data_IF_536084323814
#
_entry.id   IF_536084323814
#
_cell.length_a   1.000
_cell.length_b   1.000
_cell.length_c   1.000
_cell.angle_alpha   90.00
_cell.angle_beta   90.00
_cell.angle_gamma   90.00
#
_symmetry.space_group_name_H-M   'P 1'
#
loop_
_entity.id
_entity.type
_entity.pdbx_description
1 polymer ?
#
# COMPACT_ATOMS: atom_id res chain seq x y z
N UNK A 1 8.97 13.39 8.34
CA UNK A 1 9.50 14.30 8.25
C UNK A 1 10.12 14.82 7.80
N UNK A 2 11.37 13.86 7.38
CA UNK A 2 12.58 14.58 6.17
C UNK A 2 12.33 14.55 5.15
N UNK A 3 11.53 13.58 4.25
CA UNK A 3 10.70 14.20 3.34
C UNK A 3 10.40 15.63 2.76
N UNK A 4 9.48 16.17 4.07
CA UNK A 4 9.06 16.92 4.09
C UNK A 4 9.85 18.20 4.27
N UNK A 5 11.15 17.98 4.89
CA UNK A 5 11.95 19.17 4.81
C UNK A 5 12.68 19.21 3.79
N UNK A 6 12.77 18.18 3.05
CA UNK A 6 13.71 18.59 2.14
C UNK A 6 12.78 19.17 1.11
N UNK A 7 11.44 18.81 1.00
CA UNK A 7 10.49 19.43 -0.27
C UNK A 7 10.48 21.21 -0.25
N UNK A 8 10.59 21.01 1.06
CA UNK A 8 9.74 22.90 2.24
C UNK A 8 11.75 23.32 1.82
N UNK A 9 12.80 23.04 1.70
CA UNK A 9 13.71 23.16 1.12
C UNK A 9 13.77 23.98 0.04
N UNK A 10 13.45 22.78 -0.92
CA UNK A 10 13.48 23.27 -2.47
C UNK A 10 12.24 24.01 -2.79
N UNK A 11 11.45 24.07 -2.57
CA UNK A 11 10.64 25.20 -2.25
C UNK A 11 10.81 26.38 -2.16
N UNK A 12 11.51 27.05 -0.73
CA UNK A 12 11.95 28.33 -0.54
C UNK A 12 12.93 28.22 -1.26
N UNK A 13 13.86 27.52 -1.73
CA UNK A 13 15.22 27.92 -3.09
C UNK A 13 14.12 28.16 -4.39
N UNK A 14 12.84 27.90 -4.55
CA UNK A 14 12.41 28.19 -5.80
C UNK A 14 12.45 26.69 -6.69
N UNK A 15 12.81 25.90 -6.45
CA UNK A 15 13.45 24.59 -7.14
C UNK A 15 12.75 23.50 -6.99
N UNK A 16 11.55 23.44 -6.27
CA UNK A 16 10.49 22.75 -6.48
C UNK A 16 10.16 22.01 -8.16
N UNK A 17 10.16 22.51 -9.13
CA UNK A 17 10.08 21.43 -10.20
C UNK A 17 11.05 20.70 -11.25
N UNK A 18 12.49 20.74 -9.73
CA UNK A 18 13.86 20.09 -10.17
C UNK A 18 12.98 18.49 -9.29
N UNK A 19 12.65 18.17 -8.53
CA UNK A 19 12.54 18.02 -7.75
C UNK A 19 11.43 17.11 -7.89
N UNK A 20 11.23 15.37 -8.20
CA UNK A 20 10.60 14.50 -8.44
C UNK A 20 10.66 13.34 -6.76
N UNK A 21 8.98 12.87 -6.73
CA UNK A 21 9.03 12.31 -5.43
C UNK A 21 7.88 10.77 -5.89
N UNK A 22 8.32 9.71 -5.67
CA UNK A 22 7.89 8.61 -5.79
C UNK A 22 8.14 8.08 -4.57
N UNK A 23 7.09 6.62 -4.46
CA UNK A 23 7.40 5.57 -3.73
C UNK A 23 6.50 3.96 -4.47
N UNK A 24 6.88 2.71 -3.49
CA UNK A 24 7.04 2.05 -4.26
C UNK A 24 5.42 1.06 -3.80
N UNK A 25 4.85 2.09 -2.85
CA UNK A 25 3.52 1.35 -2.58
C UNK A 25 2.51 2.88 -2.95
N UNK A 26 1.37 2.66 -3.34
CA UNK A 26 0.54 4.08 -3.52
C UNK A 26 0.10 4.83 -2.17
N UNK A 27 0.24 4.28 -1.43
CA UNK A 27 -0.07 4.91 0.05
C UNK A 27 1.04 5.68 0.18
N UNK A 28 2.38 4.82 0.76
CA UNK A 28 3.67 5.83 0.54
C UNK A 28 3.67 7.23 -0.20
N UNK A 29 3.40 6.97 -1.76
CA UNK A 29 3.53 7.63 -2.77
C UNK A 29 2.34 9.11 -2.44
N UNK A 30 1.09 9.05 -2.09
CA UNK A 30 0.52 9.46 -1.52
C UNK A 30 0.88 10.71 -0.28
N UNK A 31 1.40 9.74 0.94
CA UNK A 31 1.85 10.45 1.87
C UNK A 31 3.43 11.70 2.14
N UNK A 32 4.41 11.33 0.62
CA UNK A 32 4.87 12.40 0.34
C UNK A 32 4.74 13.35 -0.65
N UNK A 33 3.13 13.34 -1.44
CA UNK A 33 2.75 14.07 -2.22
C UNK A 33 3.47 13.29 -3.27
N UNK A 34 3.50 12.65 -3.77
CA UNK A 34 4.74 12.08 -5.29
C UNK A 34 3.54 11.11 -6.07
N UNK A 35 4.14 9.95 -6.73
CA UNK A 35 3.30 8.89 -7.37
C UNK A 35 4.07 7.85 -7.04
N UNK A 36 3.01 6.47 -7.20
CA UNK A 36 4.29 5.38 -7.12
C UNK A 36 5.05 5.15 -8.09
N UNK A 37 6.12 4.64 -8.17
CA UNK A 37 6.99 4.65 -8.86
C UNK A 37 6.69 4.21 -10.22
N UNK A 38 5.92 3.00 -10.53
CA UNK A 38 5.68 2.33 -11.56
C UNK A 38 4.60 3.43 -12.37
N UNK A 39 3.88 4.15 -12.00
CA UNK A 39 3.15 5.44 -12.27
C UNK A 39 3.73 6.54 -13.12
N UNK A 40 4.84 6.64 -12.29
CA UNK A 40 5.72 7.84 -12.44
C UNK A 40 6.59 8.02 -13.57
N UNK A 41 7.31 6.57 -13.32
CA UNK A 41 8.44 6.12 -14.61
C UNK A 41 7.50 5.27 -16.21
N UNK A 42 6.37 5.37 -15.70
CA UNK A 42 5.41 4.95 -16.70
C UNK A 42 5.86 3.47 -17.19
N UNK A 43 5.87 2.34 -16.05
CA UNK A 43 6.16 1.12 -15.76
C UNK A 43 5.01 0.03 -16.14
N UNK A 44 4.73 -0.28 -16.93
CA UNK A 44 3.74 -1.09 -17.15
C UNK A 44 3.36 -2.19 -15.74
N UNK A 45 2.47 -2.70 -15.22
CA UNK A 45 2.07 -3.50 -14.14
C UNK A 45 2.07 -5.18 -14.55
N UNK A 46 1.75 -5.22 -16.29
CA UNK A 46 1.13 -6.42 -16.64
C UNK A 46 1.62 -6.57 -17.83
N UNK A 47 2.70 -6.37 -18.50
CA UNK A 47 3.19 -6.76 -19.59
C UNK A 47 3.86 -7.88 -19.35
N UNK A 48 3.99 -8.90 -20.50
CA UNK A 48 5.03 -10.13 -20.66
C UNK A 48 5.85 -9.30 -21.09
N UNK A 49 7.25 -9.96 -20.84
CA UNK A 49 9.49 -9.56 -20.49
C UNK A 49 8.76 -9.84 -22.44
N UNK A 50 8.62 -8.77 -22.99
CA UNK A 50 9.35 -8.36 -24.44
C UNK A 50 10.44 -7.37 -24.41
N UNK A 51 11.62 -7.87 -25.35
CA UNK A 51 13.00 -7.31 -25.48
C UNK A 51 12.94 -5.74 -25.59
N UNK A 52 12.27 -5.62 -26.09
CA UNK A 52 11.78 -3.70 -26.59
C UNK A 52 11.03 -3.19 -25.59
N UNK A 53 10.67 -3.52 -24.22
CA UNK A 53 9.66 -3.05 -23.77
C UNK A 53 9.61 -1.31 -23.37
N UNK A 54 11.38 -0.79 -23.06
CA UNK A 54 11.64 0.79 -23.09
C UNK A 54 10.52 1.49 -24.08
N UNK A 55 10.58 0.66 -25.44
CA UNK A 55 10.57 1.59 -26.89
C UNK A 55 9.14 1.32 -26.93
N UNK A 56 7.98 0.16 -26.25
CA UNK A 56 6.98 -0.44 -26.47
C UNK A 56 5.79 0.28 -26.22
N UNK A 57 5.81 1.35 -25.41
CA UNK A 57 4.86 2.36 -24.87
C UNK A 57 4.07 3.02 -26.25
N UNK A 58 2.82 3.01 -26.17
CA UNK A 58 1.60 4.29 -26.41
C UNK A 58 2.26 5.48 -26.15
N UNK A 59 1.97 6.18 -27.10
CA UNK A 59 2.12 7.56 -26.80
C UNK A 59 1.56 8.28 -25.58
N UNK A 60 0.59 7.80 -25.22
CA UNK A 60 0.43 8.34 -24.06
C UNK A 60 1.78 8.17 -22.78
N UNK A 61 2.15 6.62 -22.87
CA UNK A 61 3.15 6.52 -21.88
C UNK A 61 3.93 7.37 -21.72
N UNK A 62 4.71 7.55 -23.25
CA UNK A 62 5.92 8.57 -24.03
C UNK A 62 5.47 9.99 -22.98
N UNK A 63 4.41 10.32 -23.74
CA UNK A 63 4.09 11.77 -23.18
C UNK A 63 4.17 11.72 -21.25
N UNK A 64 3.52 11.15 -20.68
CA UNK A 64 3.17 11.04 -19.14
C UNK A 64 4.96 10.48 -18.90
N UNK A 65 6.49 9.88 -19.28
CA UNK A 65 7.45 9.98 -18.57
C UNK A 65 7.97 11.46 -18.73
N UNK A 66 7.73 11.94 -20.16
CA UNK A 66 8.14 13.35 -20.51
C UNK A 66 7.92 14.21 -19.56
N UNK A 67 6.29 14.11 -19.18
CA UNK A 67 5.90 15.44 -17.97
C UNK A 67 6.28 14.96 -17.00
N UNK A 68 7.02 13.70 -16.20
CA UNK A 68 6.88 13.26 -14.81
C UNK A 68 8.89 13.43 -14.86
N UNK A 69 9.39 13.25 -15.97
CA UNK A 69 10.95 13.30 -15.75
C UNK A 69 11.92 14.19 -16.04
N UNK A 70 11.26 15.21 -17.41
CA UNK A 70 11.48 16.31 -17.90
C UNK A 70 12.14 17.74 -16.93
N UNK A 71 13.01 18.22 -16.79
CA UNK A 71 13.80 18.90 -16.26
C UNK A 71 14.02 18.61 -15.08
N UNK A 72 13.90 17.52 -14.02
CA UNK A 72 14.19 16.76 -12.98
C UNK A 72 15.88 16.45 -12.97
N UNK A 73 15.83 17.07 -11.54
CA UNK A 73 17.42 16.59 -11.38
C UNK A 73 17.35 15.95 -9.94
N UNK A 74 16.43 15.78 -9.10
CA UNK A 74 16.45 14.95 -8.46
C UNK A 74 15.00 14.21 -8.17
N UNK A 75 15.24 12.63 -7.57
CA UNK A 75 14.19 11.71 -7.09
C UNK A 75 14.23 11.65 -5.60
N UNK A 76 13.00 11.25 -4.98
CA UNK A 76 12.91 10.87 -3.52
C UNK A 76 12.33 9.44 -4.48
N UNK A 77 12.89 8.40 -3.51
CA UNK A 77 11.97 7.30 -3.49
C UNK A 77 12.09 6.58 -2.31
N UNK A 78 10.69 6.52 -1.73
CA UNK A 78 9.85 6.01 -0.42
C UNK A 78 9.77 4.59 -0.71
N UNK A 79 10.27 4.25 0.76
CA UNK A 79 9.28 2.56 0.86
C UNK A 79 10.59 1.74 0.20
N UNK A 80 11.75 1.59 -0.20
CA UNK A 80 12.42 1.00 -1.37
C UNK A 80 12.95 -0.43 -0.81
N UNK A 81 12.33 -0.97 0.56
CA UNK A 81 12.44 -2.41 0.44
C UNK A 81 11.63 -2.80 0.00
N UNK A 82 10.64 -2.81 -0.48
CA UNK A 82 9.60 -3.66 -1.46
C UNK A 82 9.89 -3.49 -3.01
N UNK A 83 11.35 -2.77 -3.77
CA UNK A 83 11.64 -2.29 -4.74
C UNK A 83 12.14 -3.61 -5.14
N UNK A 84 12.38 -3.66 -6.11
CA UNK A 84 12.91 -4.98 -6.71
C UNK A 84 13.94 -4.82 -7.51
N UNK A 85 15.51 -5.70 -7.63
CA UNK A 85 16.35 -5.24 -8.30
C UNK A 85 16.14 -5.17 -10.10
N UNK A 86 15.00 -5.39 -9.94
CA UNK A 86 14.58 -5.37 -11.98
C UNK A 86 13.99 -3.91 -11.85
N UNK A 87 13.02 -3.88 -11.15
CA UNK A 87 11.87 -2.64 -11.06
C UNK A 87 13.06 -1.07 -10.75
N UNK A 88 14.16 -1.28 -10.21
CA UNK A 88 15.74 -0.36 -9.99
C UNK A 88 15.92 0.17 -11.14
N UNK A 89 16.67 -1.42 -12.19
CA UNK A 89 17.02 -0.94 -13.30
C UNK A 89 16.05 -0.31 -14.40
N UNK A 90 14.99 -0.61 -14.56
CA UNK A 90 13.77 -0.14 -15.36
C UNK A 90 13.25 0.95 -15.07
N UNK A 91 13.95 1.82 -13.93
CA UNK A 91 13.42 2.70 -13.59
C UNK A 91 14.67 3.64 -13.62
N UNK A 92 16.06 3.17 -13.69
CA UNK A 92 17.18 3.67 -14.35
C UNK A 92 17.52 4.24 -15.78
N UNK A 93 16.83 2.90 -16.19
CA UNK A 93 16.83 3.41 -17.91
C UNK A 93 16.01 4.02 -18.58
N UNK A 94 14.97 4.02 -17.80
CA UNK A 94 13.21 5.04 -18.45
C UNK A 94 14.28 6.85 -18.10
N UNK A 95 14.88 6.78 -17.15
CA UNK A 95 15.32 8.09 -16.55
C UNK A 95 16.39 8.57 -17.74
N UNK A 96 17.47 7.96 -17.45
CA UNK A 96 18.55 7.73 -18.47
C UNK A 96 17.91 8.02 -20.06
N UNK A 97 17.31 7.10 -20.81
CA UNK A 97 17.01 7.93 -21.88
C UNK A 97 15.71 9.27 -22.23
N UNK A 98 14.97 9.42 -20.65
CA UNK A 98 14.13 10.73 -20.78
C UNK A 98 15.46 11.55 -21.11
N UNK A 99 16.09 12.00 -20.08
CA UNK A 99 17.45 12.97 -19.96
C UNK A 99 17.78 13.34 -20.80
N UNK A 100 18.74 12.09 -21.73
CA UNK A 100 19.58 11.88 -23.43
C UNK A 100 18.61 12.54 -24.01
N UNK A 101 17.40 12.66 -24.40
CA UNK A 101 16.57 12.89 -25.63
C UNK A 101 16.06 14.62 -24.91
N UNK A 102 16.41 15.14 -23.36
CA UNK A 102 16.56 16.29 -23.15
C UNK A 102 17.85 17.23 -23.32
N UNK A 103 18.54 16.41 -23.69
CA UNK A 103 20.09 17.00 -23.95
C UNK A 103 21.18 16.97 -22.33
N UNK A 104 20.54 16.80 -21.52
CA UNK A 104 21.40 16.48 -19.86
C UNK A 104 21.31 15.34 -19.10
N UNK A 105 21.28 14.40 -19.93
CA UNK A 105 21.63 13.24 -19.66
C UNK A 105 23.09 12.50 -19.71
N UNK A 106 23.17 11.66 -18.74
CA UNK A 106 24.45 11.04 -19.49
C UNK A 106 24.41 9.40 -19.25
N UNK A 107 24.81 9.22 -20.16
CA UNK A 107 24.48 7.57 -20.88
C UNK A 107 25.01 6.59 -19.70
N UNK A 108 26.33 6.62 -19.57
CA UNK A 108 26.84 5.74 -18.45
C UNK A 108 26.57 5.90 -17.35
N UNK A 109 25.99 6.95 -16.08
CA UNK A 109 25.75 7.30 -15.24
C UNK A 109 24.25 6.66 -15.19
N UNK A 110 23.61 6.37 -13.41
CA UNK A 110 22.97 5.29 -13.07
C UNK A 110 21.73 6.89 -13.66
N UNK A 111 20.72 6.55 -13.46
CA UNK A 111 19.38 7.28 -13.55
C UNK A 111 19.80 8.48 -14.57
N UNK A 112 20.45 8.47 -15.68
CA UNK A 112 21.24 9.58 -16.59
C UNK A 112 22.04 10.85 -15.74
N UNK A 113 22.70 10.31 -14.71
CA UNK A 113 22.91 11.73 -13.41
C UNK A 113 21.98 12.47 -12.59
N UNK A 114 21.22 11.54 -12.45
CA UNK A 114 20.08 12.10 -11.58
C UNK A 114 20.58 11.95 -10.31
N UNK A 115 20.64 12.44 -9.39
CA UNK A 115 20.22 12.29 -8.21
C UNK A 115 19.29 11.68 -7.77
N UNK A 116 19.67 10.47 -6.90
CA UNK A 116 18.41 9.73 -6.18
C UNK A 116 18.96 9.35 -4.43
N UNK A 117 17.78 9.73 -3.91
CA UNK A 117 17.54 9.48 -2.53
C UNK A 117 16.23 8.75 -2.27
N UNK A 118 17.19 7.55 -1.89
CA UNK A 118 16.10 6.16 -1.81
C UNK A 118 16.14 6.14 0.31
N UNK A 119 14.49 6.25 0.15
CA UNK A 119 14.11 6.04 2.40
C UNK A 119 13.54 4.83 2.32
N UNK A 120 13.68 4.33 3.06
CA UNK A 120 13.28 2.74 3.56
C UNK A 120 13.56 1.75 4.65
N UNK A 121 12.99 0.86 4.91
CA UNK A 121 13.78 0.16 5.97
C UNK A 121 13.37 -1.52 5.51
N UNK A 122 14.44 -1.94 5.63
CA UNK A 122 15.18 -3.57 5.05
C UNK A 122 14.55 -4.26 6.21
N UNK A 123 13.87 -4.26 7.04
CA UNK A 123 13.16 -5.25 8.05
C UNK A 123 11.83 -5.15 7.89
N UNK A 124 11.81 -4.18 7.15
CA UNK A 124 10.32 -3.93 6.96
C UNK A 124 9.96 -5.22 5.62
N UNK A 125 8.58 -5.22 4.93
CA UNK A 125 8.13 -6.04 3.40
C UNK A 125 8.95 -5.91 2.21
N UNK A 126 9.58 -6.85 2.12
CA UNK A 126 10.30 -6.49 0.93
C UNK A 126 9.42 -7.13 0.07
N UNK A 127 9.90 -7.30 -1.11
CA UNK A 127 9.15 -6.83 -2.63
C UNK A 127 8.01 -8.18 -2.60
N UNK A 128 6.83 -7.99 -3.28
CA UNK A 128 5.71 -8.83 -2.64
C UNK A 128 5.97 -10.00 -3.89
N UNK A 129 5.34 -11.19 -3.31
CA UNK A 129 5.42 -12.70 -4.27
C UNK A 129 7.03 -12.88 -4.81
N UNK A 130 8.43 -12.16 -4.75
CA UNK A 130 9.56 -12.66 -4.55
C UNK A 130 10.67 -11.86 -3.56
N UNK A 131 10.42 -12.38 -2.61
CA UNK A 131 11.69 -11.59 -1.71
C UNK A 131 12.82 -11.68 -1.90
N UNK A 132 13.33 -12.17 -2.60
CA UNK A 132 15.31 -12.62 -3.55
C UNK A 132 15.13 -11.91 -4.46
N UNK A 133 14.22 -11.07 -4.82
CA UNK A 133 14.40 -10.01 -5.92
C UNK A 133 14.79 -8.32 -5.29
N UNK A 134 14.85 -8.36 -4.05
CA UNK A 134 15.38 -7.08 -3.04
C UNK A 134 16.23 -6.89 -3.30
N UNK A 135 16.69 -5.20 -3.19
CA UNK A 135 17.88 -4.54 -3.23
C UNK A 135 19.04 -5.39 -2.76
N UNK A 136 19.15 -5.88 -1.96
CA UNK A 136 20.10 -6.70 -0.96
C UNK A 136 20.53 -8.36 -0.78
N UNK A 137 19.49 -8.88 -1.65
CA UNK A 137 19.94 -9.53 -2.09
C UNK A 137 20.79 -10.15 -3.78
N UNK A 138 21.76 -10.72 -3.08
CA UNK A 138 22.30 -11.41 -4.24
C UNK A 138 22.85 -12.68 -4.73
N UNK A 139 21.84 -12.96 -6.23
CA UNK A 139 21.79 -14.14 -6.53
C UNK A 139 22.21 -14.59 -8.03
N UNK A 140 23.54 -14.29 -8.07
CA UNK A 140 24.22 -14.25 -9.49
C UNK A 140 23.63 -16.15 -10.49
N UNK A 141 24.04 -16.45 -9.81
CA UNK A 141 23.04 -17.88 -10.46
C UNK A 141 21.47 -17.87 -10.88
N UNK A 142 20.83 -17.20 -10.61
CA UNK A 142 19.63 -17.43 -10.81
C UNK A 142 18.94 -15.60 -10.65
N UNK A 143 19.49 -14.76 -11.01
CA UNK A 143 19.22 -13.46 -11.40
C UNK A 143 19.93 -13.03 -13.09
N UNK A 144 18.64 -12.44 -13.49
CA UNK A 144 18.43 -12.01 -15.14
C UNK A 144 19.36 -10.39 -14.74
N UNK A 145 19.99 -10.76 -16.20
CA UNK A 145 20.68 -9.31 -16.23
C UNK A 145 20.43 -8.25 -15.89
N UNK A 146 18.86 -7.90 -15.94
CA UNK A 146 18.11 -6.32 -15.02
C UNK A 146 18.29 -6.85 -14.10
N UNK A 147 17.78 -7.53 -13.37
CA UNK A 147 18.58 -7.60 -11.33
C UNK A 147 20.09 -7.39 -11.25
N UNK A 148 20.93 -7.92 -11.95
CA UNK A 148 22.20 -8.17 -11.75
C UNK A 148 22.37 -6.59 -12.05
N UNK A 149 21.98 -5.60 -12.81
CA UNK A 149 22.37 -4.65 -13.20
C UNK A 149 21.46 -3.54 -12.36
N UNK A 150 20.54 -3.69 -11.73
CA UNK A 150 19.48 -3.27 -10.43
C UNK A 150 20.18 -2.98 -9.82
N UNK A 151 21.03 -4.58 -8.84
CA UNK A 151 21.99 -4.53 -7.73
C UNK A 151 23.34 -3.96 -7.41
N UNK A 152 23.40 -3.91 -9.11
CA UNK A 152 25.08 -2.61 -9.26
C UNK A 152 24.49 -1.08 -9.19
N UNK A 153 23.72 -0.98 -9.61
CA UNK A 153 22.93 0.81 -9.08
C UNK A 153 22.66 0.55 -7.72
N UNK A 154 21.88 0.07 -7.23
CA UNK A 154 21.97 -0.16 -5.66
C UNK A 154 23.36 -0.06 -4.92
N UNK A 155 24.59 -1.01 -5.55
CA UNK A 155 25.68 -0.99 -4.69
C UNK A 155 26.50 0.50 -4.92
N UNK A 156 25.91 1.19 -5.94
CA UNK A 156 26.73 2.38 -5.77
C UNK A 156 26.32 3.42 -5.31
N UNK A 157 25.49 3.29 -4.47
CA UNK A 157 25.06 4.54 -3.42
C UNK A 157 26.27 4.54 -2.52
N UNK A 158 26.75 5.70 -1.84
CA UNK A 158 28.45 5.93 -1.37
C UNK A 158 27.55 6.68 -0.16
N UNK A 159 26.80 7.40 0.12
CA UNK A 159 26.14 8.00 1.36
C UNK A 159 24.76 7.74 1.28
N UNK A 160 25.07 7.22 2.96
CA UNK A 160 24.25 6.36 3.86
C UNK A 160 23.90 7.08 5.21
N UNK A 161 22.32 7.68 5.50
CA UNK A 161 22.42 8.45 6.80
C UNK A 161 21.55 7.14 7.46
N UNK A 162 21.48 6.38 8.80
CA UNK A 162 20.93 5.68 8.95
C UNK A 162 20.30 6.83 10.59
N UNK A 163 18.41 7.40 10.53
CA UNK A 163 18.15 7.27 11.18
C UNK A 163 17.66 6.90 12.46
N UNK A 164 18.15 7.43 13.93
CA UNK A 164 18.33 6.98 15.02
C UNK A 164 16.88 7.08 15.94
N UNK A 165 16.66 8.24 15.89
CA UNK A 165 15.54 8.85 16.70
C UNK A 165 14.03 7.92 16.37
N UNK A 166 13.35 7.66 17.07
CA UNK A 166 12.14 7.06 17.02
C UNK A 166 10.47 7.75 17.32
N UNK A 167 10.15 8.53 15.95
CA UNK A 167 9.27 9.32 16.29
C UNK A 167 7.68 9.04 16.30
N UNK A 168 7.52 7.88 16.50
CA UNK A 168 6.26 7.14 16.09
C UNK A 168 5.92 6.79 17.69
N UNK A 169 6.70 6.30 18.21
CA UNK A 169 6.74 5.42 19.37
C UNK A 169 7.21 6.13 20.85
N UNK A 170 6.69 6.57 21.63
CA UNK A 170 6.47 7.21 22.75
C UNK A 170 6.32 6.48 23.93
N UNK A 171 6.99 4.83 23.71
CA UNK A 171 7.01 4.21 24.88
C UNK A 171 8.51 3.16 24.96
N UNK A 172 9.21 3.67 25.78
CA UNK A 172 10.84 3.22 25.67
C UNK A 172 10.97 1.80 25.67
N UNK A 173 9.95 1.24 26.37
CA UNK A 173 10.20 -0.16 26.72
C UNK A 173 9.79 -1.41 24.98
N UNK A 174 8.73 -0.54 24.50
CA UNK A 174 7.77 -0.66 23.42
C UNK A 174 9.28 -1.04 22.27
N UNK A 175 9.92 0.63 22.86
CA UNK A 175 11.03 1.15 21.37
C UNK A 175 12.25 -0.02 21.46
N UNK A 176 12.49 -0.58 22.76
CA UNK A 176 13.27 -1.60 22.71
C UNK A 176 13.07 -2.83 23.07
N UNK A 177 11.65 -3.66 22.62
CA UNK A 177 10.89 -4.46 22.31
C UNK A 177 11.43 -4.44 20.58
N UNK A 178 10.90 -3.74 20.39
CA UNK A 178 10.70 -3.48 18.72
C UNK A 178 12.21 -3.58 17.74
N UNK A 179 13.18 -3.17 18.67
CA UNK A 179 14.53 -2.64 18.42
C UNK A 179 15.31 -4.41 18.47
N UNK A 180 14.69 -5.11 18.98
CA UNK A 180 15.42 -6.03 19.51
C UNK A 180 14.58 -7.56 18.37
N UNK A 181 13.46 -7.06 18.34
CA UNK A 181 13.05 -8.17 17.09
C UNK A 181 13.21 -7.99 15.66
N UNK A 182 13.29 -6.23 15.54
CA UNK A 182 14.25 -6.38 14.29
C UNK A 182 15.28 -7.43 13.98
N UNK A 183 16.31 -7.64 14.97
CA UNK A 183 16.90 -8.31 14.53
C UNK A 183 17.00 -10.35 15.66
N UNK A 184 16.04 -10.27 15.53
CA UNK A 184 15.54 -11.94 16.12
C UNK A 184 16.40 -11.95 17.35
N UNK A 185 16.51 -10.96 18.63
CA UNK A 185 17.00 -11.14 19.42
C UNK A 185 16.13 -10.78 21.27
N UNK A 186 15.15 -10.77 20.46
CA UNK A 186 13.79 -10.61 22.16
C UNK A 186 14.21 -11.41 22.80
N UNK A 187 14.20 -11.06 24.18
CA UNK A 187 14.59 -11.70 25.62
C UNK A 187 13.05 -12.35 26.53
N UNK A 188 13.53 -13.16 27.10
CA UNK A 188 12.14 -13.98 27.59
C UNK A 188 11.16 -12.75 28.75
N UNK A 189 12.06 -11.56 28.77
CA UNK A 189 11.09 -10.47 29.80
C UNK A 189 10.56 -10.20 28.69
N UNK A 190 10.98 -8.94 27.21
CA UNK A 190 9.76 -9.21 26.25
C UNK A 190 9.02 -10.12 25.93
N UNK A 191 9.05 -11.22 25.96
CA UNK A 191 7.99 -12.30 25.57
C UNK A 191 7.05 -11.70 26.62
N UNK A 192 6.92 -11.70 27.88
CA UNK A 192 6.52 -11.55 28.79
C UNK A 192 5.80 -10.23 28.92
N UNK A 193 5.98 -9.35 28.39
CA UNK A 193 5.67 -7.74 28.08
C UNK A 193 4.92 -7.73 27.07
N UNK A 194 4.98 -8.52 25.91
CA UNK A 194 4.54 -8.94 24.52
C UNK A 194 3.19 -10.06 25.04
N UNK A 195 2.83 -10.70 26.32
CA UNK A 195 2.03 -11.53 26.54
C UNK A 195 0.64 -10.96 27.14
N UNK A 196 1.38 -10.21 28.34
CA UNK A 196 0.18 -9.40 28.39
C UNK A 196 -0.55 -8.37 27.52
N UNK A 197 -0.79 -8.21 26.17
CA UNK A 197 -0.91 -7.34 25.45
C UNK A 197 -2.13 -8.34 25.05
N UNK A 198 -1.94 -9.60 25.20
CA UNK A 198 -3.00 -10.51 24.60
C UNK A 198 -4.41 -10.87 24.92
N UNK A 199 -5.07 -10.29 24.17
CA UNK A 199 -6.13 -10.40 24.36
C UNK A 199 -6.96 -11.76 25.20
N UNK A 200 -6.38 -12.42 24.65
CA UNK A 200 -7.02 -14.05 25.24
C UNK A 200 -6.21 -14.37 26.79
N UNK A 201 -5.44 -13.72 27.19
CA UNK A 201 -4.58 -13.84 28.14
C UNK A 201 -5.30 -13.07 29.58
N UNK A 202 -5.57 -13.92 30.65
CA UNK A 202 -6.25 -13.67 31.84
C UNK A 202 -5.05 -12.35 32.67
N UNK A 203 -3.97 -12.18 32.11
CA UNK A 203 -3.34 -10.72 32.79
C UNK A 203 -3.29 -9.79 31.46
N UNK A 204 -3.94 -9.50 30.66
CA UNK A 204 -4.13 -8.46 29.70
C UNK A 204 -5.31 -7.71 30.31
N UNK A 205 -5.19 -6.35 30.55
CA UNK A 205 -5.83 -5.11 30.75
C UNK A 205 -6.41 -4.92 29.47
N UNK A 206 -7.75 -5.53 29.35
CA UNK A 206 -8.60 -5.43 28.16
C UNK A 206 -9.34 -4.36 27.99
N UNK A 207 -9.03 -3.51 27.41
CA UNK A 207 -9.63 -2.33 27.01
C UNK A 207 -11.26 -2.38 26.40
N UNK A 208 -11.65 -1.31 27.38
CA UNK A 208 -13.22 -0.80 26.69
C UNK A 208 -13.45 -0.32 25.36
N UNK A 209 -13.57 -1.69 24.31
CA UNK A 209 -13.77 -1.00 22.86
C UNK A 209 -14.87 -0.39 22.60
N UNK A 210 -16.09 -0.38 23.40
CA UNK A 210 -16.82 0.50 23.15
C UNK A 210 -16.50 2.37 23.68
N UNK A 211 -15.59 2.58 24.12
CA UNK A 211 -15.69 3.89 24.31
C UNK A 211 -14.26 4.09 23.24
N UNK A 212 -14.00 5.49 22.70
CA UNK A 212 -13.14 6.07 22.45
C UNK A 212 -11.82 6.20 22.70
N UNK A 213 -10.31 5.80 22.69
CA UNK A 213 -10.07 5.86 21.02
C UNK A 213 -10.22 4.22 20.52
N UNK A 214 -10.61 3.03 21.37
CA UNK A 214 -10.32 2.02 21.15
C UNK A 214 -11.96 1.08 20.83
N UNK A 215 -13.04 2.13 20.63
CA UNK A 215 -14.07 2.20 19.64
C UNK A 215 -13.29 1.77 17.76
N UNK A 216 -12.87 2.52 18.04
CA UNK A 216 -12.57 3.23 16.41
C UNK A 216 -10.66 2.44 16.24
N UNK A 217 -10.26 0.78 17.11
CA UNK A 217 -9.66 0.38 17.63
C UNK A 217 -9.49 -0.38 15.01
N UNK A 218 -8.03 -0.88 14.67
CA UNK A 218 -8.27 -1.24 13.82
C UNK A 218 -7.60 -2.55 13.36
N UNK A 219 -8.47 -3.57 13.06
CA UNK A 219 -7.60 -4.97 12.92
C UNK A 219 -6.16 -5.04 11.72
N UNK A 220 -5.79 -5.20 12.25
CA UNK A 220 -4.61 -6.04 10.79
C UNK A 220 -3.88 -7.24 11.31
N UNK A 221 -4.45 -8.07 10.29
CA UNK A 221 -4.65 -9.59 10.42
C UNK A 221 -4.01 -10.29 8.77
N UNK A 222 -2.82 -11.47 9.00
CA UNK A 222 -2.49 -11.56 7.50
C UNK A 222 -3.41 -12.33 6.57
N UNK A 223 -4.72 -12.72 7.55
CA UNK A 223 -5.88 -13.37 7.10
C UNK A 223 -7.05 -13.07 6.88
N UNK A 224 -7.22 -12.92 5.14
CA UNK A 224 -8.16 -12.52 4.76
C UNK A 224 -9.67 -13.13 5.01
N UNK A 225 -10.07 -14.39 5.55
CA UNK A 225 -11.27 -14.18 6.18
C UNK A 225 -11.59 -13.95 7.25
N UNK A 226 -10.01 -13.82 8.19
CA UNK A 226 -10.46 -12.59 9.63
C UNK A 226 -10.36 -11.40 9.77
N UNK A 227 -10.03 -10.76 8.51
CA UNK A 227 -10.34 -9.58 7.72
C UNK A 227 -11.78 -9.61 7.40
N UNK A 228 -11.79 -10.20 6.64
CA UNK A 228 -13.52 -9.99 5.59
C UNK A 228 -14.62 -10.10 6.72
N UNK A 229 -14.54 -11.12 8.21
CA UNK A 229 -15.48 -11.16 8.92
C UNK A 229 -15.61 -10.20 10.20
N UNK A 230 -14.47 -9.61 10.38
CA UNK A 230 -13.88 -8.57 11.20
C UNK A 230 -15.22 -7.54 10.50
N UNK A 231 -14.54 -7.19 9.27
CA UNK A 231 -15.51 -5.94 8.36
C UNK A 231 -16.91 -5.74 8.53
N UNK A 232 -17.02 -7.08 8.17
CA UNK A 232 -18.60 -7.35 8.37
C UNK A 232 -19.17 -6.83 9.46
N UNK A 233 -18.45 -7.93 11.01
CA UNK A 233 -19.25 -7.49 12.06
C UNK A 233 -19.20 -6.25 12.39
N UNK A 234 -18.18 -5.04 12.10
CA UNK A 234 -17.92 -3.68 12.35
C UNK A 234 -18.49 -3.03 11.40
N UNK A 235 -19.05 -3.13 10.80
CA UNK A 235 -20.01 -2.60 9.40
C UNK A 235 -21.03 -2.91 9.94
N UNK A 236 -21.87 -3.93 10.53
CA UNK A 236 -22.89 -3.99 11.20
C UNK A 236 -23.27 -3.39 12.51
N UNK A 237 -22.24 -3.58 13.19
CA UNK A 237 -22.18 -2.53 14.41
C UNK A 237 -22.09 -1.02 14.25
N UNK A 238 -21.70 -0.55 13.24
CA UNK A 238 -21.83 0.51 12.72
C UNK A 238 -22.91 0.82 12.33
N UNK A 239 -23.94 0.08 11.47
CA UNK A 239 -25.25 0.54 10.84
C UNK A 239 -26.08 0.68 12.31
N UNK A 240 -25.92 -0.60 13.09
CA UNK A 240 -26.79 -0.43 14.37
C UNK A 240 -26.75 0.33 15.12
N UNK A 241 -26.12 1.17 15.50
CA UNK A 241 -25.23 2.00 16.33
C UNK A 241 -25.57 3.54 15.63
N UNK A 242 -25.54 3.65 14.96
CA UNK A 242 -25.48 4.67 14.07
C UNK A 242 -26.80 5.27 13.45
N UNK A 243 -27.82 4.29 13.47
CA UNK A 243 -29.18 4.38 12.82
C UNK A 243 -28.75 4.67 11.07
N UNK A 244 -27.79 4.12 10.34
CA UNK A 244 -27.57 4.60 8.95
C UNK A 244 -27.57 2.88 8.32
N UNK A 245 -28.32 2.83 7.10
CA UNK A 245 -28.43 1.90 6.47
C UNK A 245 -27.14 1.54 5.57
N UNK A 246 -27.43 -0.50 5.28
CA UNK A 246 -26.49 -0.80 4.85
C UNK A 246 -26.88 -1.15 3.33
N UNK A 247 -26.26 -0.02 2.75
CA UNK A 247 -26.47 -0.37 1.08
C UNK A 247 -25.30 -1.83 -0.02
N UNK A 248 -26.12 -2.89 -0.43
CA UNK A 248 -25.27 -3.77 -1.07
C UNK A 248 -25.61 -3.55 -2.35
N UNK A 249 -24.41 -2.88 -3.16
CA UNK A 249 -23.82 -2.45 -4.08
C UNK A 249 -23.34 -3.57 -5.29
N UNK A 250 -23.98 -4.16 -5.91
CA UNK A 250 -23.91 -4.83 -7.73
C UNK A 250 -22.95 -4.14 -8.50
N UNK A 251 -21.80 -5.47 -8.63
CA UNK A 251 -20.76 -4.85 -9.61
C UNK A 251 -21.60 -4.86 -11.32
N UNK A 252 -21.68 -4.50 -11.98
CA UNK A 252 -22.16 -3.72 -13.74
C UNK A 252 -21.03 -4.22 -14.73
N UNK A 253 -21.12 -5.41 -14.58
CA UNK A 253 -20.25 -6.40 -15.83
C UNK A 253 -21.12 -6.78 -17.07
N UNK A 254 -20.05 -6.10 -18.15
CA UNK A 254 -20.69 -6.00 -19.68
C UNK A 254 -19.67 -6.88 -20.40
N UNK A 255 -20.19 -7.00 -21.87
CA UNK A 255 -19.53 -7.93 -22.49
C UNK A 255 -18.21 -7.12 -23.55
N UNK A 256 -17.19 -7.08 -23.74
CA UNK A 256 -16.30 -6.47 -24.78
C UNK A 256 -16.70 -6.53 -25.79
N UNK A 257 -16.58 -5.80 -27.24
CA UNK A 257 -17.02 -4.23 -27.40
C UNK A 257 -18.21 -4.63 -26.97
N UNK A 258 -19.01 -5.30 -27.40
CA UNK A 258 -20.85 -4.80 -27.52
C UNK A 258 -21.53 -4.05 -26.42
N UNK A 259 -21.10 -4.50 -25.13
CA UNK A 259 -21.51 -3.56 -23.72
C UNK A 259 -23.10 -4.66 -23.13
N UNK A 260 -22.84 -5.52 -23.73
CA UNK A 260 -24.47 -6.22 -23.46
C UNK A 260 -23.86 -7.14 -22.06
N UNK A 261 -25.08 -7.36 -21.83
CA UNK A 261 -25.33 -7.90 -20.19
C UNK A 261 -24.45 -9.38 -20.73
N UNK A 262 -23.27 -10.05 -19.59
CA UNK A 262 -23.39 -11.73 -19.65
C UNK A 262 -24.69 -12.46 -19.73
N UNK A 263 -24.64 -13.83 -20.27
CA UNK A 263 -25.14 -14.55 -20.44
C UNK A 263 -25.34 -15.82 -18.84
N UNK A 264 -26.30 -16.42 -18.42
CA UNK A 264 -26.22 -16.72 -17.03
C UNK A 264 -24.91 -17.61 -17.00
N UNK A 265 -24.53 -18.27 -17.85
CA UNK A 265 -23.43 -19.38 -17.62
C UNK A 265 -22.12 -18.51 -17.63
N UNK A 266 -21.79 -17.39 -18.30
CA UNK A 266 -21.09 -16.24 -18.15
C UNK A 266 -21.15 -15.96 -16.46
N UNK A 267 -22.32 -15.33 -15.91
CA UNK A 267 -22.10 -15.09 -15.01
C UNK A 267 -22.17 -16.01 -13.47
N UNK A 268 -21.90 -17.16 -13.64
CA UNK A 268 -21.54 -18.43 -12.77
C UNK A 268 -20.15 -18.27 -13.33
N UNK A 269 -19.45 -18.11 -14.27
CA UNK A 269 -18.07 -18.23 -14.56
C UNK A 269 -17.50 -17.18 -13.43
N UNK A 270 -17.96 -15.80 -14.00
CA UNK A 270 -17.65 -14.73 -13.07
C UNK A 270 -17.80 -14.97 -11.51
N UNK A 271 -19.07 -15.53 -11.30
CA UNK A 271 -19.46 -15.73 -9.40
C UNK A 271 -17.64 -16.77 -8.84
N UNK A 272 -17.27 -17.37 -10.09
CA UNK A 272 -15.98 -18.37 -9.47
C UNK A 272 -14.52 -17.84 -9.34
N UNK A 273 -14.82 -16.75 -9.51
CA UNK A 273 -13.74 -15.58 -10.12
C UNK A 273 -12.87 -15.32 -8.39
N UNK A 274 -11.93 -15.55 -8.71
CA UNK A 274 -10.80 -14.50 -7.28
C UNK A 274 -10.73 -13.36 -7.71
N UNK A 275 -10.92 -12.87 -6.56
CA UNK A 275 -10.87 -11.04 -6.32
C UNK A 275 -9.70 -10.11 -7.52
N UNK A 276 -8.24 -11.21 -7.71
CA UNK A 276 -7.29 -10.75 -8.20
C UNK A 276 -7.40 -10.65 -9.61
N UNK A 277 -8.31 -11.70 -10.11
CA UNK A 277 -8.53 -11.53 -11.70
C UNK A 277 -9.77 -10.48 -11.95
N UNK A 278 -10.19 -9.75 -10.89
CA UNK A 278 -11.03 -8.36 -11.11
C UNK A 278 -10.33 -7.29 -10.23
N UNK A 279 -8.73 -7.42 -10.74
CA UNK A 279 -7.87 -6.55 -9.29
C UNK A 279 -8.56 -5.93 -8.18
N UNK A 280 -9.56 -6.71 -7.87
CA UNK A 280 -10.16 -6.49 -5.97
C UNK A 280 -11.10 -5.72 -6.53
N UNK A 281 -11.77 -5.85 -7.41
CA UNK A 281 -13.21 -5.11 -7.59
C UNK A 281 -14.28 -6.29 -6.99
N UNK A 282 -14.72 -6.10 -6.22
CA UNK A 282 -16.00 -7.35 -5.81
C UNK A 282 -16.98 -7.29 -6.44
N UNK A 283 -17.51 -8.53 -6.71
CA UNK A 283 -18.75 -8.56 -7.50
C UNK A 283 -19.97 -7.50 -6.68
N UNK A 284 -19.88 -7.63 -5.16
CA UNK A 284 -20.89 -7.08 -4.53
C UNK A 284 -19.80 -5.72 -3.28
N UNK A 285 -19.87 -4.79 -2.81
CA UNK A 285 -19.41 -4.15 -2.04
C UNK A 285 -20.30 -3.69 -0.75
N UNK A 286 -20.16 -3.57 0.24
CA UNK A 286 -20.88 -3.13 1.28
C UNK A 286 -20.72 -2.00 1.51
N UNK A 287 -21.21 -0.90 1.55
CA UNK A 287 -21.45 0.40 2.11
C UNK A 287 -22.08 1.24 2.80
N UNK A 288 -21.97 1.83 3.49
CA UNK A 288 -23.38 2.43 4.45
C UNK A 288 -22.66 4.15 5.25
N UNK A 289 -23.26 5.02 4.66
CA UNK A 289 -22.98 6.24 5.55
C UNK A 289 -22.70 6.12 6.71
N UNK A 290 -21.29 7.10 7.15
CA UNK A 290 -20.45 7.18 8.16
C UNK A 290 -19.57 6.38 7.82
N UNK A 291 -19.35 5.35 7.84
CA UNK A 291 -18.69 3.81 7.67
C UNK A 291 -17.42 4.35 7.35
N UNK A 292 -16.14 3.32 8.05
CA UNK A 292 -14.99 3.71 7.84
C UNK A 292 -14.47 3.02 6.48
N UNK A 293 -13.77 3.42 5.45
CA UNK A 293 -13.88 2.74 3.99
C UNK A 293 -12.24 2.92 3.46
N UNK A 294 -11.83 1.83 2.70
CA UNK A 294 -10.58 2.20 2.30
C UNK A 294 -10.15 2.05 0.98
N UNK A 295 -9.82 2.78 -0.01
CA UNK A 295 -9.63 2.82 -1.55
C UNK A 295 -8.89 1.63 -1.62
N UNK A 296 -9.56 0.34 -3.27
CA UNK A 296 -8.68 -0.84 -3.32
C UNK A 296 -7.87 -0.18 -4.53
N UNK A 297 -8.06 0.19 -5.23
CA UNK A 297 -6.97 1.19 -6.69
C UNK A 297 -6.46 2.56 -6.27
N UNK A 298 -5.47 2.54 -7.83
CA UNK A 298 -4.93 4.04 -7.56
C UNK A 298 -6.21 4.61 -7.90
N UNK A 299 -6.99 5.20 -7.58
CA UNK A 299 -8.29 6.44 -8.53
C UNK A 299 -7.80 7.05 -9.22
N UNK A 300 -6.99 8.11 -8.24
CA UNK A 300 -6.33 10.05 -8.48
C UNK A 300 -5.49 9.73 -7.61
N UNK A 301 -4.53 10.02 -7.82
CA UNK A 301 -2.78 9.90 -7.14
C UNK A 301 -2.34 11.26 -7.30
N UNK A 302 -3.07 12.33 -8.29
CA UNK A 302 -3.40 13.52 -8.11
C UNK A 302 -3.60 14.11 -6.66
N UNK A 303 -4.50 13.31 -6.51
CA UNK A 303 -5.63 14.04 -5.57
C UNK A 303 -5.50 13.23 -4.25
N UNK A 304 -4.46 12.04 -3.68
CA UNK A 304 -4.40 12.24 -2.49
C UNK A 304 -4.99 10.62 -2.19
N UNK A 305 -5.96 9.93 -3.74
CA UNK A 305 -6.40 8.84 -3.20
C UNK A 305 -5.70 7.79 -4.14
N UNK A 306 -5.19 6.72 -3.44
CA UNK A 306 -4.32 5.82 -3.95
C UNK A 306 -5.29 4.33 -3.29
N UNK A 307 -4.59 3.29 -3.51
CA UNK A 307 -4.84 1.99 -3.30
C UNK A 307 -4.15 1.89 -1.74
N UNK A 308 -5.47 1.66 -0.84
CA UNK A 308 -4.94 1.90 0.50
C UNK A 308 -5.09 3.44 1.69
N UNK A 309 -5.67 4.17 0.82
CA UNK A 309 -6.44 5.38 1.35
C UNK A 309 -7.62 5.08 1.92
N UNK A 310 -7.29 5.78 3.58
CA UNK A 310 -8.28 5.37 4.28
C UNK A 310 -9.29 6.27 4.40
N UNK A 311 -10.73 6.75 4.80
CA UNK A 311 -11.49 7.56 5.03
C UNK A 311 -12.42 6.91 5.67
N UNK A 312 -13.74 8.19 5.47
CA UNK A 312 -15.04 7.95 5.56
C UNK A 312 -15.66 8.30 4.27
N UNK A 313 -16.95 7.54 4.57
CA UNK A 313 -18.24 7.67 3.45
C UNK A 313 -19.06 8.27 4.09
N UNK A 314 -19.12 10.02 3.59
CA UNK A 314 -19.85 11.01 4.09
C UNK A 314 -21.48 10.99 3.25
N UNK A 315 -21.52 10.77 2.19
CA UNK A 315 -22.78 9.73 1.41
C UNK A 315 -22.67 9.62 0.45
N UNK A 316 -23.90 9.36 -0.58
CA UNK A 316 -23.87 8.56 -2.09
C UNK A 316 -25.22 8.92 -2.75
N UNK A 317 -24.41 9.05 -4.03
CA UNK A 317 -25.50 9.59 -4.78
C UNK A 317 -25.81 8.37 -5.48
N UNK A 318 -27.24 7.90 -5.77
CA UNK A 318 -27.85 6.72 -6.29
C UNK A 318 -28.15 6.60 -7.61
N UNK A 319 -27.79 5.53 -8.49
CA UNK A 319 -27.45 6.14 -9.93
C UNK A 319 -29.25 6.52 -10.25
N UNK A 320 -29.93 7.13 -11.45
CA UNK A 320 -31.01 7.29 -11.49
C UNK A 320 -31.76 5.87 -12.30
N UNK A 321 -31.01 4.94 -12.69
CA UNK A 321 -31.47 3.55 -12.77
C UNK A 321 -32.52 2.60 -11.83
N UNK A 322 -31.81 3.28 -10.27
CA UNK A 322 -32.28 2.36 -9.41
C UNK A 322 -33.93 3.00 -9.33
N UNK A 323 -34.19 1.71 -9.35
CA UNK A 323 -35.95 1.88 -9.16
C UNK A 323 -36.66 1.37 -7.80
N UNK A 324 -35.59 0.52 -7.08
CA UNK A 324 -36.04 0.21 -5.65
C UNK A 324 -34.95 0.02 -4.64
N UNK A 325 -35.29 1.30 -3.92
CA UNK A 325 -34.50 1.66 -2.97
C UNK A 325 -35.17 1.12 -1.43
N UNK A 326 -35.91 -0.09 -1.16
CA UNK A 326 -36.95 0.13 -0.15
C UNK A 326 -35.94 -1.15 0.43
N UNK A 327 -35.50 -0.93 2.02
CA UNK A 327 -34.43 -1.69 2.63
C UNK A 327 -35.49 -3.04 2.95
N UNK A 328 -34.51 -4.62 2.64
CA UNK A 328 -35.42 -5.99 2.86
C UNK A 328 -35.50 -6.30 4.39
N UNK A 329 -35.61 -7.32 4.79
CA UNK A 329 -35.92 -7.53 6.13
C UNK A 329 -35.44 -7.33 7.30
N UNK A 330 -33.51 -7.62 6.73
CA UNK A 330 -32.40 -7.03 7.37
C UNK A 330 -32.28 -5.79 7.48
N UNK A 331 -33.16 -4.59 6.52
CA UNK A 331 -33.08 -3.35 6.63
C UNK A 331 -31.85 -3.19 5.71
N UNK A 332 -31.64 -3.92 4.98
CA UNK A 332 -30.27 -3.73 3.72
C UNK A 332 -31.15 -2.55 2.64
N UNK A 333 -30.03 -2.08 1.78
CA UNK A 333 -31.26 -1.61 0.25
C UNK A 333 -29.83 -1.98 -0.49
N UNK A 334 -30.62 -3.49 -1.30
CA UNK A 334 -30.01 -3.67 -2.93
C UNK A 334 -30.14 -2.61 -3.75
N UNK A 335 -28.70 -2.54 -4.36
CA UNK A 335 -28.63 -1.75 -5.50
C UNK A 335 -27.96 -2.36 -6.81
N UNK A 336 -28.97 -2.21 -7.74
CA UNK A 336 -28.65 -2.86 -8.65
C UNK A 336 -26.83 -2.08 -9.77
N UNK A 337 -26.84 -1.23 -9.38
CA UNK A 337 -26.39 -0.28 -10.26
C UNK A 337 -24.97 0.36 -9.11
N UNK A 338 -23.45 0.50 -9.38
CA UNK A 338 -22.82 1.15 -8.79
C UNK A 338 -22.99 2.95 -8.28
N UNK A 339 -23.22 3.30 -7.55
CA UNK A 339 -23.39 4.83 -7.29
C UNK A 339 -22.38 5.43 -7.84
N UNK A 340 -22.84 6.66 -8.94
CA UNK A 340 -21.98 6.92 -9.82
C UNK A 340 -21.10 8.11 -8.91
N UNK A 341 -21.43 8.26 -7.61
CA UNK A 341 -20.60 9.33 -6.80
C UNK A 341 -20.76 8.74 -5.21
N UNK A 342 -19.55 8.42 -4.69
CA UNK A 342 -19.55 8.26 -3.37
C UNK A 342 -18.44 9.49 -2.63
N UNK A 343 -19.60 10.40 -1.24
CA UNK A 343 -18.46 11.17 -1.15
C UNK A 343 -17.71 10.98 0.05
N UNK A 344 -16.30 10.69 -0.52
CA UNK A 344 -15.30 10.29 0.74
C UNK A 344 -14.38 11.71 1.01
N UNK A 345 -14.45 11.15 2.79
CA UNK A 345 -13.23 12.37 3.39
C UNK A 345 -12.24 11.12 3.59
N UNK A 346 -10.86 11.50 3.16
CA UNK A 346 -9.19 10.86 3.64
C UNK A 346 -9.49 11.28 4.93
N UNK A 347 -8.81 10.11 5.84
CA UNK A 347 -7.82 10.23 7.28
C UNK A 347 -7.04 11.25 7.61
N UNK A 348 -6.32 11.39 6.20
CA UNK A 348 -4.80 12.65 6.04
C UNK A 348 -5.77 13.63 5.34
N UNK A 349 -5.07 14.62 5.82
CA UNK A 349 -5.27 15.76 4.85
C UNK A 349 -5.08 15.59 3.61
N UNK A 350 -5.84 16.31 2.49
CA UNK A 350 -5.79 16.83 1.17
C UNK A 350 -5.69 18.48 1.15
N UNK A 351 -5.15 18.36 0.22
CA UNK A 351 -4.60 19.59 -0.40
C UNK A 351 -5.93 20.13 -1.48
N UNK A 352 -6.15 19.14 -2.16
CA UNK A 352 -7.40 18.87 -2.82
C UNK A 352 -8.40 19.22 -3.06
N UNK A 353 -9.22 20.59 -3.44
CA UNK A 353 -10.67 20.89 -2.87
C UNK A 353 -11.25 20.33 -4.13
N UNK A 354 -12.73 20.38 -4.05
CA UNK A 354 -14.01 20.10 -5.11
C UNK A 354 -14.47 21.11 -4.93
N UNK A 355 -15.50 22.10 -5.91
CA UNK A 355 -16.24 23.31 -6.08
C UNK A 355 -17.55 22.50 -5.53
N UNK A 356 -17.98 22.71 -4.71
CA UNK A 356 -19.39 22.18 -4.28
C UNK A 356 -19.87 21.37 -3.00
N UNK A 357 -18.29 20.98 -2.54
CA UNK A 357 -18.06 19.93 -1.81
C UNK A 357 -17.45 20.99 -0.45
N UNK A 358 -17.55 20.43 0.59
CA UNK A 358 -17.04 20.69 1.94
C UNK A 358 -15.40 20.48 1.83
N UNK A 359 -14.64 21.30 2.52
CA UNK A 359 -13.43 21.28 2.59
C UNK A 359 -12.81 19.07 2.55
N UNK A 360 -12.10 18.80 2.03
CA UNK A 360 -11.14 17.69 2.27
C UNK A 360 -12.35 16.60 1.67
N UNK A 361 -13.35 16.67 1.35
CA UNK A 361 -14.32 15.59 0.52
C UNK A 361 -13.96 15.25 -0.89
N UNK A 362 -13.82 14.39 -1.36
CA UNK A 362 -13.14 13.69 -2.70
C UNK A 362 -14.34 12.67 -3.00
N UNK A 363 -15.27 12.83 -4.61
CA UNK A 363 -16.05 12.34 -4.92
C UNK A 363 -15.39 11.32 -5.70
N UNK A 364 -15.55 10.25 -5.31
CA UNK A 364 -15.64 9.19 -5.65
C UNK A 364 -16.52 8.19 -6.65
N UNK A 365 -16.14 8.12 -7.91
CA UNK A 365 -16.93 7.67 -9.05
C UNK A 365 -16.78 5.99 -9.05
N UNK A 366 -17.31 5.19 -9.50
CA UNK A 366 -17.18 3.44 -10.02
C UNK A 366 -15.77 3.68 -10.69
N UNK A 367 -14.95 2.33 -10.58
CA UNK A 367 -13.94 2.17 -11.55
C UNK A 367 -14.44 0.91 -12.56
N UNK A 368 -13.54 1.17 -13.63
CA UNK A 368 -13.91 0.10 -14.65
C UNK A 368 -12.73 -1.01 -14.76
N UNK A 369 -12.42 -1.97 -14.58
CA UNK A 369 -11.69 -3.21 -14.91
C UNK A 369 -11.62 -4.12 -16.20
N UNK A 370 -11.24 -4.27 -16.74
CA UNK A 370 -11.23 -5.55 -17.93
C UNK A 370 -10.88 -6.55 -17.24
N UNK A 371 -11.73 -7.88 -17.48
CA UNK A 371 -10.83 -8.75 -17.48
C UNK A 371 -11.45 -10.17 -18.55
N UNK A 372 -11.15 -11.65 -17.79
CA UNK A 372 -11.71 -12.32 -19.52
C UNK A 372 -12.01 -13.54 -18.60
N UNK A 373 -13.12 -14.46 -18.93
CA UNK A 373 -13.85 -15.88 -18.48
C UNK A 373 -13.81 -16.65 -19.46
N UNK A 374 -13.66 -18.19 -18.99
CA UNK A 374 -14.23 -19.38 -19.91
C UNK A 374 -15.54 -19.18 -20.11
N UNK A 375 -16.18 -18.90 -21.44
CA UNK A 375 -17.71 -18.72 -21.49
C UNK A 375 -18.40 -19.66 -22.86
N UNK A 376 -19.89 -19.18 -23.15
CA UNK A 376 -20.27 -20.26 -24.27
C UNK A 376 -19.00 -19.70 -25.60
N UNK A 377 -18.68 -20.87 -25.92
CA UNK A 377 -18.09 -20.10 -27.26
C UNK A 377 -16.43 -19.92 -27.17
N UNK A 378 -16.00 -20.19 -26.14
CA UNK A 378 -14.34 -19.58 -25.91
C UNK A 378 -14.09 -18.41 -24.64
N UNK A 379 -13.06 -18.14 -24.69
CA UNK A 379 -12.70 -16.89 -24.01
C UNK A 379 -13.52 -15.41 -24.06
N UNK A 380 -14.40 -15.13 -23.37
CA UNK A 380 -15.34 -13.82 -22.98
C UNK A 380 -14.47 -12.94 -22.41
N UNK A 381 -14.28 -11.86 -22.83
CA UNK A 381 -13.52 -10.04 -22.66
C UNK A 381 -14.95 -9.55 -21.76
N UNK A 382 -15.05 -9.26 -20.74
CA UNK A 382 -15.59 -8.38 -20.14
C UNK A 382 -14.86 -7.49 -19.25
N UNK A 383 -15.71 -6.27 -19.06
CA UNK A 383 -15.38 -4.85 -18.08
C UNK A 383 -16.30 -5.06 -17.14
N UNK A 384 -16.05 -4.60 -15.78
CA UNK A 384 -16.78 -4.79 -14.63
C UNK A 384 -16.87 -3.02 -14.30
N UNK A 385 -17.68 -2.65 -13.93
CA UNK A 385 -18.24 -1.43 -13.12
C UNK A 385 -17.80 -1.39 -11.88
N UNK A 386 -17.48 -1.02 -10.89
CA UNK A 386 -17.86 -1.11 -9.51
C UNK A 386 -17.00 -0.52 -8.54
N UNK A 387 -17.57 0.01 -7.30
CA UNK A 387 -16.95 1.22 -6.67
C UNK A 387 -15.62 0.43 -5.86
N UNK A 388 -14.73 1.17 -5.95
CA UNK A 388 -13.22 0.61 -5.79
C UNK A 388 -13.15 0.55 -4.38
N UNK A 389 -13.99 0.65 -3.39
CA UNK A 389 -14.08 0.93 -1.91
C UNK A 389 -14.80 -0.59 -1.53
N UNK A 390 -13.61 -0.80 0.06
CA UNK A 390 -14.10 -1.94 0.94
C UNK A 390 -14.27 -1.31 2.08
N UNK A 391 -14.83 -2.15 3.64
CA UNK A 391 -14.99 -1.46 4.69
C UNK A 391 -13.43 -1.49 4.82
N UNK A 392 -13.02 -0.44 6.09
CA UNK A 392 -11.75 -0.54 6.28
C UNK A 392 -11.22 -0.45 7.70
N UNK A 393 -12.33 -1.35 8.56
CA UNK A 393 -11.55 -1.77 9.79
C UNK A 393 -10.80 -2.43 10.16
N UNK A 394 -10.55 -3.40 9.14
CA UNK A 394 -9.65 -4.46 9.36
C UNK A 394 -8.98 -4.69 7.85
N UNK A 395 -7.24 -4.97 7.74
CA UNK A 395 -6.84 -5.19 6.51
C UNK A 395 -5.63 -5.65 7.02
N UNK A 396 -5.18 -6.05 5.75
CA UNK A 396 -3.54 -6.28 5.74
C UNK A 396 -2.25 -6.15 6.17
N UNK A 397 -1.31 -7.18 6.88
CA UNK A 397 -0.15 -6.43 7.25
C UNK A 397 0.59 -5.44 5.72
N UNK A 398 0.46 -6.27 4.56
CA UNK A 398 1.16 -5.43 3.19
C UNK A 398 0.17 -4.13 3.79
N UNK A 399 -0.91 -3.65 3.79
CA UNK A 399 -1.30 -2.51 3.89
C UNK A 399 -1.37 -1.21 5.03
N UNK A 400 -0.67 -2.23 6.00
CA UNK A 400 -0.36 -1.73 6.94
C UNK A 400 0.72 -0.66 6.86
N UNK A 401 1.94 -1.09 6.26
CA UNK A 401 3.07 -1.15 5.94
C UNK A 401 3.28 0.89 5.48
N UNK A 402 3.43 1.74 6.33
CA UNK A 402 4.14 3.58 6.26
C UNK A 402 2.73 4.15 6.85
N UNK A 403 1.86 3.24 7.43
CA UNK A 403 0.88 4.00 7.85
C UNK A 403 1.09 3.76 9.87
N UNK A 404 0.56 4.88 10.62
CA UNK A 404 0.59 5.21 12.12
C UNK A 404 -0.92 4.71 12.28
N UNK A 405 -1.36 4.28 13.83
CA UNK A 405 -2.31 3.96 13.95
C UNK A 405 -3.00 4.67 15.47
N UNK A 406 -3.91 5.15 15.73
CA UNK A 406 -4.49 5.18 17.24
C UNK A 406 -4.14 4.14 18.00
N UNK A 407 -5.44 3.67 17.40
CA UNK A 407 -5.08 1.88 18.26
C UNK A 407 -5.42 0.99 16.90
N UNK A 408 -4.51 -0.12 17.43
CA UNK A 408 -4.90 -1.29 16.33
C UNK A 408 -4.38 -2.95 17.49
N UNK A 409 -5.41 -3.07 16.83
CA UNK A 409 -5.59 -5.12 16.92
C UNK A 409 -4.61 -5.37 16.11
N UNK A 410 -3.72 -6.56 16.70
CA UNK A 410 -3.03 -7.28 15.93
C UNK A 410 -2.92 -8.98 15.79
N UNK A 411 -3.07 -9.48 14.76
CA UNK A 411 -3.22 -11.01 14.55
C UNK A 411 -1.61 -11.67 14.13
N UNK A 412 -1.57 -11.97 14.93
CA UNK A 412 0.21 -12.67 14.37
C UNK A 412 0.40 -14.02 14.68
N UNK A 413 -0.51 -14.41 14.60
CA UNK A 413 -0.86 -15.69 15.21
C UNK A 413 -0.73 -16.38 13.65
N UNK A 414 0.16 -17.45 13.43
CA UNK A 414 0.03 -18.53 12.04
C UNK A 414 -0.78 -18.78 11.32
N UNK A 415 -1.09 -18.82 9.90
CA UNK A 415 -2.38 -19.10 9.28
C UNK A 415 -2.42 -20.56 9.06
N UNK A 416 -3.32 -21.08 8.77
CA UNK A 416 -3.80 -22.55 8.94
C UNK A 416 -2.81 -22.70 7.44
N UNK A 417 -2.37 -21.84 6.49
CA UNK A 417 -1.78 -22.06 5.33
C UNK A 417 -0.50 -21.41 4.91
N UNK A 418 0.94 -21.12 4.72
CA UNK A 418 1.92 -20.77 4.82
C UNK A 418 2.57 -20.02 6.68
N UNK A 419 3.17 -19.62 6.61
CA UNK A 419 3.94 -19.47 7.95
C UNK A 419 4.43 -17.54 7.52
N UNK A 420 3.97 -17.06 8.81
CA UNK A 420 4.11 -15.64 9.07
C UNK A 420 5.96 -15.47 8.93
N UNK A 421 6.14 -14.76 8.69
CA UNK A 421 7.78 -14.23 8.49
C UNK A 421 8.11 -13.01 9.63
N UNK A 422 9.30 -12.54 10.19
CA UNK A 422 9.44 -11.43 11.21
C UNK A 422 9.04 -10.48 10.40
N UNK A 423 8.89 -10.11 9.01
CA UNK A 423 8.79 -9.06 8.64
C UNK A 423 6.87 -8.67 8.80
N UNK A 424 6.32 -9.57 9.26
CA UNK A 424 5.04 -9.44 9.18
C UNK A 424 4.76 -9.07 10.32
N UNK A 425 5.46 -9.67 11.88
CA UNK A 425 5.07 -9.53 12.90
C UNK A 425 6.23 -7.53 13.42
N UNK A 426 6.74 -7.66 13.18
CA UNK A 426 7.30 -6.22 13.05
C UNK A 426 7.07 -4.98 12.56
N UNK A 427 6.13 -5.84 10.86
CA UNK A 427 5.48 -4.63 10.08
C UNK A 427 3.78 -4.24 11.29
N UNK A 428 3.37 -5.20 11.61
CA UNK A 428 2.17 -5.03 12.61
C UNK A 428 2.94 -4.25 14.01
N UNK A 429 3.27 -4.59 14.72
CA UNK A 429 3.59 -4.13 16.03
C UNK A 429 4.44 -2.75 16.10
N UNK A 430 4.78 -2.05 15.16
CA UNK A 430 5.49 -1.25 14.65
C UNK A 430 4.51 0.33 14.40
N UNK A 431 3.08 -0.70 14.10
CA UNK A 431 2.18 0.47 13.87
C UNK A 431 1.74 1.36 14.91
N UNK A 432 1.98 0.66 16.33
CA UNK A 432 1.28 1.30 17.21
C UNK A 432 2.22 2.30 17.88
N UNK A 433 1.62 3.35 18.57
CA UNK A 433 2.57 4.20 19.50
C UNK A 433 2.91 3.77 20.28
N UNK A 434 2.88 2.76 21.08
CA UNK A 434 3.41 1.96 22.55
C UNK A 434 2.20 1.13 23.07
N UNK A 435 2.36 -0.03 23.66
CA UNK A 435 1.76 -1.10 24.49
C UNK A 435 0.57 -0.91 25.25
N UNK A 436 0.25 0.90 25.32
CA UNK A 436 -1.49 1.32 25.56
C UNK A 436 -1.89 1.76 24.63
N UNK A 437 -1.75 1.34 23.40
CA UNK A 437 -2.64 1.52 22.20
C UNK A 437 -2.36 0.28 21.59
N UNK A 438 -2.04 -0.88 21.64
CA UNK A 438 -1.99 -2.15 20.54
C UNK A 438 -2.50 -3.19 21.72
N UNK A 439 -2.85 -4.15 21.03
CA UNK A 439 -3.68 -5.38 21.75
C UNK A 439 -3.49 -6.47 20.57
N UNK A 440 -2.88 -7.75 21.01
CA UNK A 440 -2.81 -8.86 20.03
C UNK A 440 -4.10 -9.27 20.10
N UNK A 441 -4.39 -10.35 19.18
CA UNK A 441 -6.13 -10.84 19.07
C UNK A 441 -5.66 -12.00 19.63
N UNK A 442 -4.90 -13.07 19.42
CA UNK A 442 -4.67 -14.12 20.17
C UNK A 442 -3.34 -14.66 20.07
N UNK A 443 -2.96 -15.68 20.86
CA UNK A 443 -1.47 -16.58 21.13
C UNK A 443 -1.07 -16.80 19.56
N UNK A 444 0.26 -16.43 19.66
CA UNK A 444 1.30 -16.04 18.54
C UNK A 444 2.45 -17.26 18.67
N UNK A 445 3.10 -17.38 17.49
CA UNK A 445 4.39 -18.19 17.27
C UNK A 445 5.93 -17.67 18.76
N UNK A 446 6.36 -17.62 19.32
CA UNK A 446 7.25 -17.23 20.70
C UNK A 446 8.66 -16.94 19.19
N UNK A 447 8.78 -17.96 18.45
CA UNK A 447 9.86 -18.50 17.92
C UNK A 447 9.96 -17.48 16.24
N UNK A 448 9.01 -16.43 16.59
CA UNK A 448 8.91 -15.53 15.14
C UNK A 448 9.86 -14.26 15.97
N UNK A 449 10.09 -14.03 17.27
CA UNK A 449 10.72 -13.22 18.07
C UNK A 449 11.97 -13.29 17.65
N UNK A 450 12.71 -14.67 17.85
CA UNK A 450 14.01 -14.96 17.96
C UNK A 450 14.79 -15.32 16.73
N UNK A 451 13.68 -14.67 15.45
CA UNK A 451 14.51 -15.63 14.50
C UNK A 451 15.38 -14.43 13.41
N UNK A 452 16.51 -14.79 13.57
CA UNK A 452 17.35 -13.75 12.99
C UNK A 452 17.06 -13.28 11.45
N UNK A 453 17.28 -12.52 10.76
CA UNK A 453 16.91 -11.93 9.73
C UNK A 453 17.99 -12.93 8.56
N UNK A 454 17.55 -12.61 7.37
CA UNK A 454 18.93 -13.55 6.40
C UNK A 454 19.97 -12.89 6.30
N UNK A 455 20.70 -13.55 5.74
CA UNK A 455 22.34 -13.18 5.73
C UNK A 455 22.59 -12.51 4.55
N UNK A 456 21.68 -12.21 3.26
CA UNK A 456 21.75 -11.03 2.86
C UNK A 456 21.82 -9.90 3.51
N UNK A 457 20.32 -9.87 4.46
CA UNK A 457 20.33 -8.41 5.06
C UNK A 457 21.13 -8.30 6.20
N UNK A 458 21.86 -9.32 6.72
CA UNK A 458 22.84 -8.85 8.01
C UNK A 458 23.51 -8.04 7.06
N UNK A 459 24.40 -8.80 5.87
CA UNK A 459 25.52 -8.37 5.27
C UNK A 459 25.25 -7.23 5.27
N UNK A 460 24.56 -6.41 4.28
CA UNK A 460 23.66 -5.44 3.58
C UNK A 460 23.66 -4.27 5.02
N UNK A 461 22.90 -4.90 6.09
CA UNK A 461 23.00 -3.82 7.04
C UNK A 461 24.22 -3.76 7.57
N UNK A 462 25.67 -4.07 7.65
CA UNK A 462 26.90 -4.56 8.10
C UNK A 462 27.31 -3.16 7.14
N UNK A 463 26.73 -3.43 5.55
CA UNK A 463 27.57 -2.08 4.21
C UNK A 463 27.12 -0.95 4.76
N UNK A 464 25.34 -0.95 4.85
CA UNK A 464 24.80 0.42 5.42
C UNK A 464 25.57 0.94 6.48
N UNK A 465 26.04 0.24 7.71
CA UNK A 465 26.39 1.07 8.85
C UNK A 465 27.66 1.73 8.71
N UNK A 466 28.85 0.76 7.83
CA UNK A 466 30.00 1.36 7.64
C UNK A 466 29.47 2.45 7.25
N UNK A 467 28.90 2.91 5.61
CA UNK A 467 28.78 3.91 4.62
C UNK A 467 28.07 4.85 5.55
N UNK A 468 27.35 4.80 6.59
CA UNK A 468 26.49 6.20 7.20
C UNK A 468 27.53 6.37 8.41
N UNK A 469 28.64 5.89 8.80
CA UNK A 469 29.80 5.90 9.55
C UNK A 469 30.62 7.45 8.69
N UNK A 470 31.00 6.86 7.85
CA UNK A 470 32.23 7.30 6.28
C UNK A 470 31.21 8.69 5.94
N UNK A 471 29.67 8.58 6.03
CA UNK A 471 28.90 10.11 5.56
C UNK A 471 29.29 10.84 6.44
N UNK A 472 29.13 10.15 7.96
CA UNK A 472 29.08 11.01 8.94
C UNK A 472 30.43 11.89 9.03
N UNK A 473 31.72 10.65 8.99
CA UNK A 473 33.11 11.70 9.30
C UNK A 473 33.06 12.55 7.85
N UNK A 474 32.40 12.18 6.76
CA UNK A 474 32.80 13.37 5.69
C UNK A 474 32.03 14.79 5.74
N UNK A 475 30.99 14.75 6.20
CA UNK A 475 29.71 16.06 6.58
C UNK A 475 29.72 16.72 7.62
N UNK A 476 30.25 15.87 8.75
CA UNK A 476 29.64 16.58 10.29
C UNK A 476 31.23 16.71 10.64
N UNK A 477 32.52 16.34 10.20
CA UNK A 477 33.65 17.06 10.96
C UNK A 477 34.12 17.95 10.19
#
# INVERSE_FOLDING_TARGET
MLIGAITETFKVHGAEKKLAKCATSGVAAVIIGGQTFHSWAGIPINRPRKENWVDAGHQSIQRRRKQNIFGKQFLICDEVSMCTKQLKYRGSEIVTRVREAEGVGIASECFGGMDVIDFGDFHQFPPVGNPTAALYCERPDTDDAHALQGRSIFTEYDQVVILTEQMRITDDVWTGILSRLRVGECTESDMEEIQKLVLTDPKCDVPDFTTAPWSDATLITPRNATKDLWNAAALERHCRTSGNRKYIVSAEDTIKPTGEEPSTKTKLAIAGLKDEATRNLKMRVEVAVGMKAMVVLNIATEADIANGTRGTILGLALDPRERHTSPDEDGCIHLQYPPPVVYFKPDMQTTTTFEGLPEGVIPISPSMVGFSVEGEGGRVKLERRQLALVPGYAFTDYKAQGQTMECVIVDISNPPSGALSPFNVYVALSRSRGRRTIRILRNFDPGLFMHHPSEDLRTEMERLRRLDKDTRVTHYT
#
